data_IF_770495276969
#
_entry.id   IF_770495276969
#
_cell.length_a   1.000
_cell.length_b   1.000
_cell.length_c   1.000
_cell.angle_alpha   90.00
_cell.angle_beta   90.00
_cell.angle_gamma   90.00
#
_symmetry.space_group_name_H-M   'P 1'
#
loop_
_entity.id
_entity.type
_entity.pdbx_description
1 polymer ?
#
# COMPACT_ATOMS: atom_id res chain seq x y z
N UNK A 1 -12.14 26.75 20.87
CA UNK A 1 -13.28 26.85 19.51
C UNK A 1 -12.25 26.77 18.20
N UNK A 2 -12.54 25.28 17.68
CA UNK A 2 -12.19 24.81 16.78
C UNK A 2 -12.50 23.27 16.27
N UNK A 3 -12.52 22.98 17.52
CA UNK A 3 -12.93 20.95 17.32
C UNK A 3 -13.73 20.50 16.11
N UNK A 4 -14.51 20.71 15.88
CA UNK A 4 -15.60 20.92 14.55
C UNK A 4 -14.94 20.44 13.73
N UNK A 5 -13.61 21.72 13.18
CA UNK A 5 -12.73 22.32 12.20
C UNK A 5 -12.17 20.23 11.94
N UNK A 6 -11.26 20.25 12.92
CA UNK A 6 -10.21 19.31 13.27
C UNK A 6 -10.95 17.70 13.04
N UNK A 7 -12.27 17.71 13.52
CA UNK A 7 -12.63 16.43 13.34
C UNK A 7 -13.14 16.41 12.00
N UNK A 8 -13.95 17.54 11.17
CA UNK A 8 -14.11 17.39 9.44
C UNK A 8 -12.81 17.07 8.89
N UNK A 9 -11.97 18.01 9.56
CA UNK A 9 -10.59 17.53 8.45
C UNK A 9 -9.73 15.84 8.68
N UNK A 10 -10.02 15.27 10.15
CA UNK A 10 -9.48 14.07 10.76
C UNK A 10 -10.46 12.89 9.92
N UNK A 11 -11.62 13.21 9.35
CA UNK A 11 -13.01 12.71 8.59
C UNK A 11 -12.35 12.33 6.99
N UNK A 12 -12.19 13.46 6.77
CA UNK A 12 -11.79 13.82 5.38
C UNK A 12 -10.58 13.27 4.69
N UNK A 13 -9.73 13.13 5.55
CA UNK A 13 -8.44 12.43 5.69
C UNK A 13 -8.52 11.10 5.77
N UNK A 14 -8.91 10.53 6.73
CA UNK A 14 -9.43 9.44 6.95
C UNK A 14 -10.27 8.81 5.54
N UNK A 15 -11.24 8.88 5.51
CA UNK A 15 -12.05 8.54 3.98
C UNK A 15 -11.24 8.95 3.09
N UNK A 16 -10.17 9.78 2.33
CA UNK A 16 -9.45 9.69 1.28
C UNK A 16 -8.26 8.83 1.46
N UNK A 17 -7.70 8.57 2.61
CA UNK A 17 -6.31 7.40 2.73
C UNK A 17 -7.26 6.11 2.52
N UNK A 18 -8.54 5.68 3.38
CA UNK A 18 -9.55 4.15 2.89
C UNK A 18 -9.49 3.97 1.61
N UNK A 19 -10.10 5.57 1.23
CA UNK A 19 -10.59 4.68 -0.42
C UNK A 19 -9.50 4.86 -1.30
N UNK A 20 -8.21 5.64 -1.06
CA UNK A 20 -6.89 5.28 -2.25
C UNK A 20 -6.76 4.47 -1.62
N UNK A 21 -6.43 3.65 -0.13
CA UNK A 21 -5.99 2.33 0.18
C UNK A 21 -6.46 1.19 -0.45
N UNK A 22 -7.60 1.25 -0.19
CA UNK A 22 -8.70 0.27 -0.89
C UNK A 22 -8.71 -1.40 0.02
N UNK A 23 -8.06 -1.30 0.98
CA UNK A 23 -8.56 -2.32 1.68
C UNK A 23 -9.34 -3.89 1.02
N UNK A 24 -10.75 -3.90 0.96
CA UNK A 24 -10.79 -4.88 -0.12
C UNK A 24 -10.82 -5.21 -1.14
N UNK A 25 -10.14 -4.31 -1.77
CA UNK A 25 -9.56 -4.61 -3.20
C UNK A 25 -8.15 -4.78 -3.02
N UNK A 26 -7.19 -4.22 -1.84
CA UNK A 26 -5.76 -5.60 -1.55
C UNK A 26 -5.81 -6.53 -1.59
N UNK A 27 -7.47 -7.15 -0.58
CA UNK A 27 -7.87 -8.58 -0.64
C UNK A 27 -7.06 -9.57 -1.35
N UNK A 28 -8.09 -9.56 -2.67
CA UNK A 28 -7.58 -11.25 -3.72
C UNK A 28 -6.00 -10.69 -4.05
N UNK A 29 -5.16 -9.61 -3.86
CA UNK A 29 -3.62 -9.35 -4.28
C UNK A 29 -3.36 -10.12 -2.81
N UNK A 30 -3.22 -9.55 -1.86
CA UNK A 30 -2.58 -10.16 -0.97
C UNK A 30 -2.72 -11.76 -0.78
N UNK A 31 -3.75 -11.91 -0.53
CA UNK A 31 -4.28 -13.48 -0.64
C UNK A 31 -3.50 -14.50 -1.95
N UNK A 32 -3.08 -13.81 -2.95
CA UNK A 32 -2.38 -14.20 -3.88
C UNK A 32 -0.83 -14.52 -3.84
N UNK A 33 -0.33 -13.67 -2.69
CA UNK A 33 0.84 -13.16 -2.72
C UNK A 33 1.00 -14.25 -0.88
N UNK A 34 0.40 -14.58 -0.45
CA UNK A 34 0.61 -15.11 0.83
C UNK A 34 -0.17 -16.52 0.82
N UNK A 35 -0.74 -17.34 -0.50
CA UNK A 35 -1.35 -18.32 -0.51
C UNK A 35 -0.84 -19.90 -0.54
N UNK A 36 0.47 -19.76 -0.36
CA UNK A 36 1.53 -20.86 -0.14
C UNK A 36 1.78 -21.23 1.41
N UNK A 37 1.15 -20.05 2.35
CA UNK A 37 1.63 -19.77 3.51
C UNK A 37 0.78 -20.45 4.44
N UNK A 38 1.11 -20.67 5.89
CA UNK A 38 0.42 -21.26 6.87
C UNK A 38 -0.65 -20.54 7.63
N UNK A 39 -1.92 -20.77 7.87
CA UNK A 39 -2.77 -19.62 8.32
C UNK A 39 -2.38 -18.45 9.53
N UNK A 40 -0.98 -19.13 10.36
CA UNK A 40 -0.73 -18.60 11.69
C UNK A 40 -0.31 -17.20 10.60
N UNK A 41 0.99 -17.83 9.27
CA UNK A 41 1.73 -16.78 8.75
C UNK A 41 0.90 -15.90 7.41
N UNK A 42 0.22 -16.18 7.50
CA UNK A 42 -0.74 -15.35 6.98
C UNK A 42 -1.40 -14.43 7.69
N UNK A 43 -1.37 -14.52 8.92
CA UNK A 43 -2.52 -13.62 9.69
C UNK A 43 -0.83 -12.34 10.15
N UNK A 44 0.36 -13.07 10.42
CA UNK A 44 1.35 -12.32 11.06
C UNK A 44 1.63 -11.62 9.80
N UNK A 45 1.48 -12.00 8.67
CA UNK A 45 1.97 -10.91 7.24
C UNK A 45 0.97 -9.90 6.97
N UNK A 46 -0.07 -10.38 7.31
CA UNK A 46 -1.24 -9.42 7.49
C UNK A 46 -1.04 -7.82 8.02
N UNK A 47 -0.53 -8.41 9.57
CA UNK A 47 -0.38 -6.94 10.17
C UNK A 47 0.91 -6.39 10.04
N UNK A 48 2.00 -7.56 9.43
CA UNK A 48 3.44 -7.00 8.90
C UNK A 48 3.49 -6.00 7.78
N UNK A 49 2.20 -6.41 6.56
CA UNK A 49 1.84 -5.66 5.72
C UNK A 49 1.44 -4.37 6.17
N UNK A 50 0.38 -4.22 6.92
CA UNK A 50 -0.17 -2.66 7.74
C UNK A 50 0.81 -2.08 8.15
N UNK A 51 1.68 -2.72 8.67
CA UNK A 51 2.44 -1.95 9.95
C UNK A 51 3.76 -1.53 8.92
N UNK A 52 4.19 -1.93 7.99
CA UNK A 52 5.59 -1.82 7.17
C UNK A 52 4.58 -0.49 6.31
N UNK A 53 3.42 -0.85 5.72
CA UNK A 53 3.11 0.43 5.20
C UNK A 53 2.67 1.75 5.76
N UNK A 54 2.34 1.74 7.08
CA UNK A 54 2.10 2.61 8.62
C UNK A 54 3.55 3.05 8.62
N UNK A 55 4.62 2.60 8.66
CA UNK A 55 5.82 2.97 8.71
C UNK A 55 6.27 4.08 7.42
N UNK A 56 5.74 3.78 6.20
CA UNK A 56 6.10 4.37 4.98
C UNK A 56 5.56 5.76 4.39
N UNK A 57 4.01 5.04 5.42
CA UNK A 57 2.96 7.05 5.58
C UNK A 57 3.43 7.07 6.45
N UNK A 58 4.13 7.21 7.39
CA UNK A 58 4.50 7.83 8.49
C UNK A 58 5.83 8.86 8.13
N UNK A 59 6.77 8.24 7.71
CA UNK A 59 7.74 8.09 7.28
C UNK A 59 7.86 9.76 6.10
N UNK A 60 6.94 9.17 5.21
CA UNK A 60 6.69 10.39 4.24
C UNK A 60 5.84 11.56 4.80
N UNK A 61 4.74 10.89 5.79
CA UNK A 61 3.83 12.27 6.25
C UNK A 61 5.15 13.57 7.18
N UNK A 62 6.25 12.83 7.62
CA UNK A 62 7.01 13.81 8.29
C UNK A 62 8.44 13.89 7.45
N UNK A 63 8.04 13.67 6.55
CA UNK A 63 10.31 14.07 6.04
C UNK A 63 9.92 13.64 4.29
N UNK A 64 8.96 13.73 4.25
CA UNK A 64 8.35 13.08 2.22
C UNK A 64 9.02 14.26 1.87
N UNK A 65 8.81 15.30 1.76
CA UNK A 65 8.84 16.84 1.25
C UNK A 65 10.19 17.31 1.34
N UNK A 66 10.88 16.91 2.27
CA UNK A 66 12.54 16.59 2.42
C UNK A 66 13.19 16.38 1.67
N UNK A 67 13.03 14.76 2.17
CA UNK A 67 13.49 13.28 1.14
C UNK A 67 13.48 13.72 -0.11
N UNK A 68 12.24 14.20 -1.22
CA UNK A 68 11.99 14.25 -2.22
C UNK A 68 12.30 15.67 -2.87
N UNK A 69 12.59 16.60 -2.05
CA UNK A 69 13.68 18.06 -2.90
C UNK A 69 15.25 17.42 -2.42
N UNK A 70 15.80 16.82 -1.66
CA UNK A 70 16.85 16.45 -1.53
C UNK A 70 17.65 16.19 -2.48
N UNK A 71 16.80 14.97 -3.12
CA UNK A 71 17.33 14.02 -3.92
C UNK A 71 16.87 14.49 -5.43
N UNK A 72 16.06 15.73 -5.25
CA UNK A 72 15.46 16.16 -6.57
C UNK A 72 14.35 15.50 -7.40
N UNK A 73 13.69 14.74 -6.74
CA UNK A 73 12.78 13.70 -7.30
C UNK A 73 11.54 14.34 -6.81
N UNK A 74 11.20 14.51 -8.06
CA UNK A 74 9.30 14.58 -8.68
C UNK A 74 8.57 13.57 -7.63
N UNK A 75 7.35 14.22 -7.29
CA UNK A 75 6.26 12.87 -6.56
C UNK A 75 5.94 12.13 -7.80
N UNK A 76 5.80 12.58 -9.21
CA UNK A 76 5.36 11.57 -10.37
C UNK A 76 6.54 10.87 -11.05
N UNK A 77 7.80 10.97 -10.52
CA UNK A 77 8.63 10.06 -11.10
C UNK A 77 8.59 9.06 -9.55
N UNK A 78 8.50 9.34 -8.71
CA UNK A 78 8.33 8.23 -6.89
C UNK A 78 6.90 7.61 -7.33
N UNK A 79 5.83 7.53 -8.70
CA UNK A 79 4.48 7.10 -8.49
C UNK A 79 4.88 6.27 -10.30
N UNK A 80 5.92 6.61 -10.55
CA UNK A 80 6.13 6.12 -12.07
C UNK A 80 7.17 4.53 -11.72
N UNK A 81 7.80 4.74 -10.20
CA UNK A 81 8.53 3.73 -9.84
C UNK A 81 8.42 2.53 -9.00
N UNK A 82 7.06 3.45 -8.27
CA UNK A 82 5.81 2.68 -7.72
C UNK A 82 5.38 1.92 -8.65
N UNK A 83 5.11 2.16 -9.82
CA UNK A 83 4.16 1.79 -11.21
C UNK A 83 4.93 0.56 -11.33
N UNK A 84 6.21 0.45 -12.13
CA UNK A 84 7.40 -0.13 -12.46
C UNK A 84 7.56 -1.34 -11.36
N UNK A 85 7.37 -1.40 -10.06
CA UNK A 85 7.41 -2.61 -8.88
C UNK A 85 6.62 -3.07 -9.03
N UNK A 86 5.32 -2.92 -9.06
CA UNK A 86 3.52 -3.04 -8.84
C UNK A 86 3.89 -3.89 -10.30
N UNK A 87 4.25 -3.71 -11.09
CA UNK A 87 4.13 -4.21 -12.85
C UNK A 87 5.26 -5.54 -13.06
N UNK A 88 6.47 -5.14 -12.31
CA UNK A 88 7.01 -6.25 -12.17
C UNK A 88 6.41 -7.53 -11.27
N UNK A 89 6.47 -7.50 -10.42
CA UNK A 89 5.08 -8.41 -9.37
C UNK A 89 4.18 -8.86 -10.35
N UNK A 90 3.26 -8.11 -10.83
CA UNK A 90 2.32 -8.81 -11.54
C UNK A 90 2.20 -9.46 -12.63
N UNK A 91 3.33 -9.58 -13.35
CA UNK A 91 4.38 -10.37 -14.28
C UNK A 91 5.15 -11.38 -13.51
N UNK A 92 5.32 -11.69 -12.30
CA UNK A 92 5.60 -12.28 -11.54
C UNK A 92 4.10 -13.97 -11.09
N UNK A 93 3.33 -13.13 -10.68
CA UNK A 93 2.12 -13.75 -10.49
C UNK A 93 1.38 -14.51 -11.63
N UNK A 94 1.67 -13.62 -12.93
CA UNK A 94 0.67 -14.24 -13.44
C UNK A 94 1.83 -15.02 -14.46
N UNK A 95 3.21 -15.16 -14.85
CA UNK A 95 3.99 -16.57 -15.21
C UNK A 95 4.23 -17.51 -14.28
N UNK A 96 4.09 -17.59 -12.98
CA UNK A 96 3.58 -18.74 -11.94
C UNK A 96 5.22 -18.79 -11.83
N UNK A 97 6.12 -17.57 -12.13
CA UNK A 97 7.64 -17.89 -11.01
C UNK A 97 7.14 -16.91 -9.87
N UNK A 98 7.63 -18.26 -9.21
CA UNK A 98 7.56 -18.10 -7.87
C UNK A 98 8.53 -17.73 -7.18
N UNK A 99 9.98 -17.45 -7.91
CA UNK A 99 11.31 -17.76 -7.22
C UNK A 99 11.23 -16.14 -6.79
N UNK A 100 11.29 -16.79 -5.60
CA UNK A 100 12.06 -14.99 -4.58
C UNK A 100 13.20 -14.52 -4.95
N UNK A 101 13.62 -13.94 -4.97
CA UNK A 101 14.75 -12.70 -4.91
C UNK A 101 15.33 -14.20 -4.46
N UNK A 102 16.80 -13.86 -5.49
CA UNK A 102 17.84 -15.16 -4.85
C UNK A 102 18.10 -15.43 -3.64
N UNK A 103 17.48 -16.96 -3.07
CA UNK A 103 19.06 -17.56 -2.81
C UNK A 103 19.92 -16.92 -1.52
N UNK A 104 19.99 -16.88 -0.62
CA UNK A 104 21.32 -15.97 0.12
C UNK A 104 20.82 -14.95 0.64
N UNK A 105 19.59 -15.30 1.63
CA UNK A 105 19.61 -13.90 3.06
C UNK A 105 18.46 -15.36 3.98
N UNK A 106 19.44 -15.68 5.05
CA UNK A 106 18.94 -16.40 6.10
C UNK A 106 18.39 -15.00 7.11
N UNK A 107 17.99 -14.71 6.71
CA UNK A 107 16.56 -13.75 7.68
C UNK A 107 15.67 -13.11 6.97
N UNK A 108 14.26 -13.91 6.90
CA UNK A 108 12.86 -13.38 7.44
C UNK A 108 12.47 -11.81 6.42
N UNK A 109 13.38 -11.67 5.41
CA UNK A 109 13.06 -9.95 5.18
C UNK A 109 12.38 -9.86 3.65
N UNK A 110 12.20 -10.86 2.83
CA UNK A 110 11.99 -10.65 1.22
C UNK A 110 10.60 -10.67 1.34
N UNK A 111 9.55 -11.29 2.02
CA UNK A 111 7.81 -10.84 1.80
C UNK A 111 6.82 -9.84 2.11
N UNK A 112 7.78 -9.06 2.33
CA UNK A 112 7.01 -7.66 2.54
C UNK A 112 7.82 -6.32 1.32
N UNK A 113 8.89 -6.24 0.51
CA UNK A 113 9.02 -5.35 0.51
C UNK A 113 8.00 -4.62 -0.95
N UNK A 114 6.56 -5.61 -1.06
CA UNK A 114 6.01 -5.54 -1.83
C UNK A 114 4.36 -5.35 -1.52
N UNK A 115 3.87 -5.17 0.24
CA UNK A 115 3.08 -5.21 0.79
C UNK A 115 3.42 -3.52 0.68
N UNK A 116 4.02 -2.90 1.09
CA UNK A 116 4.60 -1.48 0.71
C UNK A 116 4.15 -0.44 -0.37
N UNK A 117 4.71 -0.91 -1.63
CA UNK A 117 4.19 -0.49 -2.62
C UNK A 117 2.77 -0.46 -2.68
N UNK A 118 2.06 -1.63 -2.28
CA UNK A 118 0.39 -1.76 -2.61
C UNK A 118 -0.10 -1.26 -1.87
N UNK A 119 -0.08 -1.37 -0.55
CA UNK A 119 -0.69 -0.24 0.86
C UNK A 119 -0.14 0.75 0.54
N UNK A 120 1.12 1.07 0.93
CA UNK A 120 1.80 2.80 0.78
C UNK A 120 1.94 3.15 -0.56
N UNK A 121 1.04 2.93 -1.54
CA UNK A 121 1.37 3.44 -3.16
C UNK A 121 1.14 4.74 -2.88
N UNK A 122 2.02 5.25 -3.67
CA UNK A 122 2.30 6.65 -4.49
C UNK A 122 0.86 7.98 -4.15
N UNK A 123 -0.22 6.90 -4.39
CA UNK A 123 -1.28 8.08 -4.27
C UNK A 123 -1.68 8.02 -2.84
N UNK A 124 -1.29 7.22 -1.70
CA UNK A 124 -1.34 7.57 -0.03
C UNK A 124 -0.47 8.59 0.23
N UNK A 125 0.78 8.41 -0.12
CA UNK A 125 1.75 8.78 0.70
C UNK A 125 1.44 10.21 -0.29
N UNK A 126 1.03 10.87 -1.70
CA UNK A 126 0.71 11.91 -1.85
C UNK A 126 -0.61 12.51 -1.08
N UNK A 127 -1.64 12.01 -0.86
CA UNK A 127 -2.55 12.31 -0.25
C UNK A 127 -1.96 12.72 1.45
N UNK A 128 -1.17 11.60 2.00
CA UNK A 128 -1.09 12.06 2.98
C UNK A 128 -0.48 13.16 2.84
N UNK A 129 0.75 13.68 2.73
CA UNK A 129 1.39 15.08 2.27
C UNK A 129 0.89 16.22 2.05
N UNK A 130 -0.47 16.24 1.41
CA UNK A 130 -1.12 16.93 0.96
C UNK A 130 -2.16 17.62 2.31
N UNK A 131 -2.37 16.54 3.18
CA UNK A 131 -2.94 16.91 4.32
C UNK A 131 -1.92 17.12 5.49
N UNK A 132 -0.51 16.81 5.60
CA UNK A 132 0.22 17.79 5.74
C UNK A 132 0.80 18.69 6.20
N UNK A 133 0.38 19.01 4.64
CA UNK A 133 0.49 20.31 4.55
C UNK A 133 -0.60 21.47 4.73
N UNK A 134 -1.82 20.65 4.38
CA UNK A 134 -2.88 21.69 4.48
C UNK A 134 -3.16 21.59 6.34
N UNK A 135 -2.62 20.67 7.18
CA UNK A 135 -2.81 21.18 8.70
C UNK A 135 -1.95 22.14 9.23
N UNK A 136 -2.83 23.25 9.75
CA UNK A 136 -2.58 24.61 9.96
C UNK A 136 -2.63 24.56 11.46
N UNK A 137 -3.46 23.45 12.40
CA UNK A 137 -3.64 23.34 13.74
C UNK A 137 -2.97 22.15 14.61
N UNK A 138 -2.60 22.20 15.78
CA UNK A 138 -2.05 20.56 16.33
C UNK A 138 -3.22 19.47 16.38
N UNK A 139 -4.71 20.06 16.44
CA UNK A 139 -5.31 19.17 16.47
C UNK A 139 -5.91 18.72 15.13
N UNK A 140 -5.42 19.18 14.32
CA UNK A 140 -5.94 19.02 12.63
C UNK A 140 -4.53 18.07 12.39
N UNK A 141 -3.25 17.95 13.00
CA UNK A 141 -2.01 17.16 12.75
C UNK A 141 -2.30 15.81 13.51
N UNK A 142 -3.23 16.33 15.25
CA UNK A 142 -3.50 14.93 15.62
C UNK A 142 -4.84 13.82 15.08
N UNK A 143 -5.51 15.00 14.32
CA UNK A 143 -6.48 14.17 13.74
C UNK A 143 -6.13 13.36 12.65
N UNK A 144 -4.71 14.45 11.36
CA UNK A 144 -4.49 13.32 10.62
C UNK A 144 -3.66 11.96 11.25
N UNK A 145 -3.18 12.06 12.33
CA UNK A 145 -2.44 11.00 12.91
C UNK A 145 -3.51 9.77 13.63
N UNK A 146 -4.32 10.32 14.09
CA UNK A 146 -5.62 9.07 14.15
C UNK A 146 -6.25 8.49 12.62
N UNK A 147 -6.44 9.32 11.96
CA UNK A 147 -7.10 8.70 10.58
C UNK A 147 -6.12 7.80 9.87
N UNK A 148 -4.38 8.53 9.89
CA UNK A 148 -3.70 7.13 9.50
C UNK A 148 -3.77 6.13 10.33
N UNK A 149 -3.29 6.03 11.35
CA UNK A 149 -3.31 4.74 12.37
C UNK A 149 -4.47 3.79 12.28
N UNK A 150 -5.92 4.51 12.72
CA UNK A 150 -7.22 4.18 11.94
C UNK A 150 -7.56 3.24 10.66
N UNK A 151 -7.06 3.60 9.50
CA UNK A 151 -6.80 3.31 8.08
C UNK A 151 -6.01 1.83 8.11
N UNK A 152 -5.08 1.76 9.38
CA UNK A 152 -3.67 1.31 8.74
C UNK A 152 -4.19 0.29 9.87
N UNK A 153 -4.91 -0.13 10.94
CA UNK A 153 -5.93 -0.75 11.78
C UNK A 153 -6.97 -1.80 10.95
N UNK A 154 -7.56 -0.87 10.20
CA UNK A 154 -8.43 -1.17 9.32
C UNK A 154 -7.70 -2.31 8.45
N UNK A 155 -6.80 -1.85 7.47
CA UNK A 155 -6.28 -2.75 6.65
C UNK A 155 -5.91 -4.27 7.59
N UNK A 156 -4.93 -4.10 8.10
CA UNK A 156 -4.49 -5.13 9.13
C UNK A 156 -5.98 -6.12 9.65
N UNK A 157 -7.09 -5.72 9.68
CA UNK A 157 -7.91 -6.49 10.43
C UNK A 157 -8.30 -7.09 8.91
N UNK A 158 -8.75 -6.17 7.84
CA UNK A 158 -8.93 -6.92 7.09
C UNK A 158 -8.81 -8.03 6.02
N UNK A 159 -7.65 -7.68 5.89
CA UNK A 159 -6.16 -8.67 5.25
C UNK A 159 -6.05 -9.90 6.57
N UNK A 160 -6.46 -9.57 7.39
CA UNK A 160 -6.47 -11.03 8.77
C UNK A 160 -7.85 -11.32 8.71
N UNK A 161 -8.53 -11.13 7.90
CA UNK A 161 -9.98 -11.58 8.53
C UNK A 161 -9.98 -12.30 7.00
N UNK A 162 -9.21 -11.82 6.05
CA UNK A 162 -8.90 -12.90 4.61
C UNK A 162 -8.71 -13.77 4.13
N UNK A 163 -7.75 -14.09 5.24
CA UNK A 163 -7.07 -15.43 5.77
C UNK A 163 -7.73 -16.49 6.17
N UNK A 164 -9.13 -15.95 6.35
CA UNK A 164 -9.77 -17.54 7.07
C UNK A 164 -10.55 -17.76 5.14
N UNK A 165 -10.54 -17.13 4.98
CA UNK A 165 -11.32 -17.20 3.23
C UNK A 165 -10.56 -18.18 2.74
N UNK A 166 -9.06 -18.22 2.67
CA UNK A 166 -7.94 -19.35 1.90
C UNK A 166 -7.78 -20.18 2.46
N UNK A 167 -8.51 -20.69 3.56
CA UNK A 167 -8.22 -21.82 4.49
C UNK A 167 -9.82 -22.47 3.76
N UNK A 168 -10.82 -22.22 3.00
CA UNK A 168 -11.44 -22.65 2.27
C UNK A 168 -11.20 -23.28 0.98
N UNK A 169 -10.24 -22.59 -0.05
CA UNK A 169 -9.69 -22.35 -1.07
C UNK A 169 -8.50 -23.39 -1.44
N UNK A 170 -8.97 -24.76 -2.11
CA UNK A 170 -8.20 -25.86 -2.47
C UNK A 170 -6.83 -25.07 -3.14
N UNK A 171 -6.13 -25.62 -3.56
CA UNK A 171 -4.45 -25.94 -4.44
C UNK A 171 -4.86 -24.72 -5.82
N UNK A 172 -6.28 -25.07 -6.65
CA UNK A 172 -6.35 -25.01 -7.72
C UNK A 172 -7.06 -23.17 -7.21
N UNK A 173 -7.53 -23.00 -6.25
CA UNK A 173 -8.45 -21.57 -6.43
C UNK A 173 -7.04 -20.69 -5.57
N UNK A 174 -6.29 -20.93 -5.42
CA UNK A 174 -5.10 -19.75 -5.12
C UNK A 174 -3.65 -19.83 -5.87
N UNK A 175 -4.11 -20.25 -7.05
CA UNK A 175 -3.63 -20.05 -8.20
C UNK A 175 -4.53 -19.49 -9.13
N UNK A 176 -5.93 -19.69 -9.31
CA UNK A 176 -6.82 -18.44 -9.87
C UNK A 176 -6.27 -17.27 -8.77
N UNK A 177 -6.58 -17.27 -8.18
CA UNK A 177 -6.62 -15.82 -6.64
C UNK A 177 -5.01 -15.25 -7.29
N UNK A 178 -3.97 -15.74 -7.15
CA UNK A 178 -2.73 -15.39 -7.99
C UNK A 178 -2.76 -14.60 -9.56
N UNK A 179 -3.82 -15.34 -10.39
CA UNK A 179 -3.81 -14.68 -11.46
C UNK A 179 -4.69 -13.46 -11.55
N UNK A 180 -5.96 -13.30 -10.91
CA UNK A 180 -6.61 -12.08 -10.43
C UNK A 180 -5.78 -11.09 -9.99
N UNK A 181 -4.89 -11.44 -9.03
CA UNK A 181 -4.07 -10.51 -8.17
C UNK A 181 -3.05 -9.85 -9.48
N UNK A 182 -2.22 -11.03 -9.96
CA UNK A 182 -1.41 -10.48 -11.28
C UNK A 182 -2.23 -9.36 -12.27
N UNK A 183 -3.19 -9.90 -12.60
CA UNK A 183 -4.31 -9.02 -13.60
C UNK A 183 -4.44 -7.90 -12.97
N UNK A 184 -4.89 -7.65 -11.99
CA UNK A 184 -5.29 -6.09 -10.59
C UNK A 184 -3.97 -5.21 -10.54
N UNK A 185 -3.02 -6.03 -10.27
CA UNK A 185 -1.71 -5.47 -9.83
C UNK A 185 -1.19 -4.60 -11.79
N UNK A 186 -1.07 -5.58 -12.87
CA UNK A 186 -0.51 -5.07 -14.04
C UNK A 186 -1.46 -3.78 -13.81
N UNK A 187 -3.07 -3.67 -14.44
CA UNK A 187 -3.71 -2.57 -14.30
C UNK A 187 -3.78 -1.45 -13.40
N UNK A 188 -3.02 -1.70 -12.26
CA UNK A 188 -3.13 -0.17 -11.29
C UNK A 188 -1.26 0.22 -11.48
N UNK A 189 -0.48 -0.93 -11.77
CA UNK A 189 0.86 -0.07 -11.97
C UNK A 189 1.05 0.43 -13.74
N UNK A 190 0.11 0.26 -14.55
CA UNK A 190 -0.05 0.71 -16.53
C UNK A 190 -0.78 2.12 -15.62
N UNK A 191 -1.75 2.09 -14.95
CA UNK A 191 -2.11 3.27 -14.62
C UNK A 191 -1.41 4.35 -13.67
N UNK A 192 -1.01 3.87 -12.92
CA UNK A 192 0.65 4.56 -11.96
C UNK A 192 1.46 5.30 -12.90
N UNK A 193 1.92 4.27 -14.15
CA UNK A 193 3.00 4.87 -15.03
C UNK A 193 1.92 5.95 -16.40
N UNK A 194 0.81 5.50 -16.42
CA UNK A 194 0.16 6.20 -17.46
C UNK A 194 0.19 8.04 -16.49
N UNK A 195 -0.26 7.95 -15.71
CA UNK A 195 -0.60 9.28 -14.70
C UNK A 195 0.84 10.18 -14.29
N UNK A 196 1.60 9.30 -14.16
CA UNK A 196 3.09 9.80 -14.63
C UNK A 196 4.02 10.36 -15.49
N UNK A 197 3.48 10.02 -16.59
CA UNK A 197 3.74 10.31 -17.51
C UNK A 197 3.75 11.38 -17.92
N UNK A 198 1.84 11.44 -17.98
CA UNK A 198 0.89 12.37 -18.33
C UNK A 198 1.49 13.99 -17.68
N UNK A 199 1.67 13.53 -16.33
CA UNK A 199 2.10 14.70 -15.38
C UNK A 199 3.32 15.19 -16.16
N UNK A 200 4.21 14.19 -16.05
CA UNK A 200 5.70 14.73 -16.99
C UNK A 200 5.50 15.38 -18.00
N UNK A 201 4.52 15.40 -19.19
CA UNK A 201 4.24 15.84 -20.50
C UNK A 201 3.52 16.86 -20.36
N UNK A 202 3.09 17.29 -19.15
CA UNK A 202 2.13 18.99 -18.48
C UNK A 202 3.40 19.77 -17.66
N UNK A 203 4.17 19.00 -17.16
CA UNK A 203 5.54 20.13 -17.13
C UNK A 203 6.19 20.99 -17.98
#
# INVERSE_FOLDING_TARGET
MNSLGAVTFATQAFVTLFVIMDPPGATPIFLGLVGDKSPRERVRLAWQAAGVSLFVIASFALFGRFILDYMNVSIEALQAAGGLLLLYVALQLLTGNKNTGTENASDNIGMVPLGTPLLAGPGAIVATMIYVQKADTNAQILGLVIAILAVHLIIGTVLMASTKIVGLIKDSGVTLLASIAGLLLAAIAVQMLANAIKAFAAS
#
